data_IF_635440474727
#
_entry.id   IF_635440474727
#
_cell.length_a   1.000
_cell.length_b   1.000
_cell.length_c   1.000
_cell.angle_alpha   90.00
_cell.angle_beta   90.00
_cell.angle_gamma   90.00
#
_symmetry.space_group_name_H-M   'P 1'
#
loop_
_entity.id
_entity.type
_entity.pdbx_description
1 polymer ?
#
# COMPACT_ATOMS: atom_id res chain seq x y z
N UNK A 1 -15.33 -22.46 -3.18
CA UNK A 1 -14.16 -21.85 -2.01
C UNK A 1 -13.41 -21.12 -3.93
N UNK A 2 -13.56 -19.95 -3.38
CA UNK A 2 -12.54 -19.20 -4.28
C UNK A 2 -11.05 -19.15 -3.84
N UNK A 3 -10.09 -20.05 -4.68
CA UNK A 3 -8.69 -19.68 -4.30
C UNK A 3 -8.23 -18.34 -4.35
N UNK A 4 -8.09 -17.68 -3.46
CA UNK A 4 -7.66 -16.14 -3.05
C UNK A 4 -6.25 -16.36 -3.70
N UNK A 5 -5.70 -16.67 -4.73
CA UNK A 5 -4.28 -15.71 -4.72
C UNK A 5 -3.84 -14.45 -4.11
N UNK A 6 -2.76 -15.08 -3.12
CA UNK A 6 -2.37 -14.38 -2.06
C UNK A 6 -1.44 -13.27 -3.13
N UNK A 7 -1.09 -11.92 -2.70
CA UNK A 7 -0.33 -11.04 -3.17
C UNK A 7 1.40 -11.54 -3.67
N UNK A 8 1.91 -12.33 -2.60
CA UNK A 8 3.13 -12.83 -2.74
C UNK A 8 3.35 -13.96 -3.81
N UNK A 9 2.33 -14.52 -4.13
CA UNK A 9 2.46 -15.36 -4.99
C UNK A 9 1.75 -14.83 -6.69
N UNK A 10 1.30 -13.93 -6.46
CA UNK A 10 1.64 -13.01 -7.94
C UNK A 10 2.72 -12.68 -8.23
N UNK A 11 3.40 -12.04 -7.01
CA UNK A 11 4.72 -11.46 -7.52
C UNK A 11 5.76 -12.37 -7.57
N UNK A 12 5.03 -13.67 -6.95
CA UNK A 12 6.44 -14.60 -7.25
C UNK A 12 6.16 -15.27 -8.23
N UNK A 13 4.80 -15.27 -8.89
CA UNK A 13 4.93 -15.73 -10.66
C UNK A 13 5.05 -14.31 -11.25
N UNK A 14 4.62 -13.40 -11.20
CA UNK A 14 5.75 -12.30 -12.59
C UNK A 14 7.16 -12.78 -12.75
N UNK A 15 7.74 -12.91 -11.21
CA UNK A 15 9.09 -12.33 -10.91
C UNK A 15 9.92 -13.96 -11.80
N UNK A 16 8.90 -14.90 -11.93
CA UNK A 16 9.70 -16.41 -12.71
C UNK A 16 9.28 -16.16 -13.63
N UNK A 17 8.21 -15.50 -14.20
CA UNK A 17 7.75 -15.42 -15.75
C UNK A 17 9.51 -14.26 -16.46
N UNK A 18 9.55 -13.73 -15.41
CA UNK A 18 10.44 -12.88 -16.36
C UNK A 18 12.03 -13.18 -15.79
N UNK A 19 12.26 -14.66 -15.49
CA UNK A 19 13.77 -15.48 -14.91
C UNK A 19 14.30 -14.54 -13.89
N UNK A 20 13.79 -13.46 -13.60
CA UNK A 20 14.58 -13.30 -11.83
C UNK A 20 14.66 -14.10 -11.22
N UNK A 21 15.98 -14.17 -10.38
CA UNK A 21 15.74 -14.66 -8.65
C UNK A 21 15.21 -14.03 -8.14
N UNK A 22 15.33 -14.35 -6.49
CA UNK A 22 15.35 -13.13 -5.26
C UNK A 22 15.66 -12.26 -5.55
N UNK A 23 17.13 -12.26 -5.42
CA UNK A 23 17.99 -11.40 -4.85
C UNK A 23 18.44 -10.32 -6.58
N UNK A 24 17.81 -10.41 -7.65
CA UNK A 24 17.51 -9.84 -8.68
C UNK A 24 16.90 -9.11 -8.29
N UNK A 25 15.49 -9.32 -8.01
CA UNK A 25 14.37 -8.53 -7.75
C UNK A 25 14.61 -7.96 -6.12
N UNK A 26 15.09 -8.06 -5.42
CA UNK A 26 15.15 -7.21 -4.25
C UNK A 26 16.72 -6.26 -4.83
N UNK A 27 17.43 -6.26 -5.40
CA UNK A 27 18.49 -5.21 -5.64
C UNK A 27 17.50 -4.28 -7.31
N UNK A 28 16.84 -4.89 -7.71
CA UNK A 28 16.27 -3.36 -8.94
C UNK A 28 15.01 -2.95 -7.90
N UNK A 29 14.44 -3.39 -7.13
CA UNK A 29 13.47 -2.62 -6.50
C UNK A 29 14.16 -2.03 -5.00
N UNK A 30 15.17 -2.23 -5.06
CA UNK A 30 16.06 -1.35 -4.08
C UNK A 30 15.41 -1.72 -2.71
N UNK A 31 14.83 -2.90 -2.51
CA UNK A 31 14.62 -4.06 -1.46
C UNK A 31 15.05 -4.92 -0.09
N UNK A 32 15.41 -5.14 0.36
CA UNK A 32 16.20 -6.34 1.64
C UNK A 32 15.42 -7.60 1.01
N UNK A 33 16.69 -8.47 0.69
CA UNK A 33 16.82 -9.77 0.27
C UNK A 33 15.55 -10.55 1.59
N UNK A 34 15.51 -10.31 2.13
CA UNK A 34 14.68 -10.56 3.59
C UNK A 34 13.18 -10.56 3.20
N UNK A 35 13.08 -9.28 3.13
CA UNK A 35 11.91 -8.91 2.82
C UNK A 35 11.06 -8.95 1.84
N UNK A 36 11.58 -9.28 0.30
CA UNK A 36 11.61 -9.53 -0.50
C UNK A 36 10.60 -11.24 -0.24
N UNK A 37 11.74 -12.16 0.26
CA UNK A 37 11.87 -13.23 0.45
C UNK A 37 9.92 -13.92 1.54
N UNK A 38 10.16 -12.98 2.80
CA UNK A 38 8.78 -12.79 3.54
C UNK A 38 7.47 -12.53 2.59
N UNK A 39 7.49 -11.42 1.71
CA UNK A 39 6.18 -11.02 0.69
C UNK A 39 6.47 -12.47 -0.05
N UNK A 40 7.40 -12.91 -0.67
CA UNK A 40 6.72 -13.93 -1.60
C UNK A 40 6.36 -15.48 -0.66
N UNK A 41 6.97 -15.39 0.50
CA UNK A 41 5.90 -16.57 1.37
C UNK A 41 5.35 -16.18 1.55
N UNK A 42 4.18 -14.83 1.63
CA UNK A 42 2.70 -14.43 2.19
C UNK A 42 3.19 -14.68 3.89
N UNK A 43 4.38 -14.50 4.76
CA UNK A 43 4.39 -14.44 5.57
C UNK A 43 4.46 -12.75 6.55
N UNK A 44 4.95 -11.71 5.38
CA UNK A 44 4.83 -10.68 5.72
C UNK A 44 3.96 -9.83 4.56
N UNK A 45 3.26 -9.08 4.75
CA UNK A 45 2.21 -8.13 3.91
C UNK A 45 2.18 -6.79 4.05
N UNK A 46 3.18 -6.52 3.06
CA UNK A 46 3.99 -5.43 2.35
C UNK A 46 2.92 -4.45 2.22
N UNK A 47 3.28 -3.02 2.48
CA UNK A 47 2.71 -2.10 2.77
C UNK A 47 3.18 -1.27 0.77
N UNK A 48 2.02 -0.03 0.79
CA UNK A 48 2.52 0.44 -0.70
C UNK A 48 3.50 0.79 -0.71
N UNK A 49 4.47 0.99 -0.06
CA UNK A 49 5.97 1.44 -0.84
C UNK A 49 6.50 0.54 -1.15
N UNK A 50 6.58 -0.55 -0.65
CA UNK A 50 7.37 -2.01 -1.32
C UNK A 50 6.91 -2.58 -2.13
N UNK A 51 5.25 -2.55 -2.59
CA UNK A 51 4.72 -2.91 -3.64
C UNK A 51 4.65 -2.18 -5.08
N UNK A 52 4.84 -0.80 -4.68
CA UNK A 52 5.35 0.22 -5.61
C UNK A 52 6.39 -0.65 -6.30
N UNK A 53 7.20 -0.07 -5.59
CA UNK A 53 8.91 -0.62 -5.69
C UNK A 53 9.25 -2.19 -6.47
N UNK A 54 8.30 -3.18 -6.00
CA UNK A 54 8.06 -4.63 -6.81
C UNK A 54 7.59 -4.13 -8.11
N UNK A 55 6.44 -3.65 -7.80
CA UNK A 55 5.36 -3.40 -9.34
C UNK A 55 6.06 -2.68 -10.18
N UNK A 56 7.05 -1.86 -9.47
CA UNK A 56 8.31 -1.20 -11.12
C UNK A 56 9.14 -2.08 -11.31
N UNK A 57 9.46 -2.60 -10.66
CA UNK A 57 11.10 -3.90 -10.87
C UNK A 57 10.68 -4.50 -11.70
N UNK A 58 9.45 -5.27 -11.32
CA UNK A 58 8.73 -6.19 -12.66
C UNK A 58 8.30 -5.34 -13.89
N UNK A 59 7.79 -4.31 -13.93
CA UNK A 59 7.49 -3.60 -15.04
C UNK A 59 5.82 -4.00 -15.17
N UNK A 60 5.27 -3.78 -14.07
CA UNK A 60 3.68 -4.28 -14.05
C UNK A 60 3.32 -2.53 -13.01
N UNK A 61 2.09 -2.54 -13.18
CA UNK A 61 1.30 -1.44 -12.38
C UNK A 61 0.53 -2.13 -10.66
N UNK A 62 1.36 -1.14 -9.52
CA UNK A 62 0.70 -1.58 -8.63
C UNK A 62 -0.49 -2.61 -8.89
N UNK A 63 -1.72 -2.53 -9.89
CA UNK A 63 -2.98 -2.70 -9.27
C UNK A 63 -3.01 -3.79 -10.09
N UNK A 64 -2.20 -4.65 -10.40
CA UNK A 64 -1.70 -6.34 -11.18
C UNK A 64 -1.84 -6.93 -10.11
N UNK A 65 -1.08 -6.57 -9.02
CA UNK A 65 -0.87 -7.28 -7.33
C UNK A 65 -2.46 -7.04 -6.76
N UNK A 66 -3.03 -6.10 -6.66
CA UNK A 66 -3.95 -5.95 -6.10
C UNK A 66 -5.69 -6.21 -6.37
N UNK A 67 -5.22 -6.24 -7.94
CA UNK A 67 -6.30 -6.48 -9.03
C UNK A 67 -6.93 -8.32 -8.80
N UNK A 68 -8.16 -8.59 -8.59
CA UNK A 68 -8.80 -9.91 -8.99
C UNK A 68 -9.69 -9.97 -10.79
N UNK A 69 -10.40 -8.84 -11.25
CA UNK A 69 -10.72 -9.11 -12.26
C UNK A 69 -10.20 -8.30 -13.22
N UNK A 70 -10.34 -8.24 -14.76
CA UNK A 70 -10.82 -7.54 -15.87
C UNK A 70 -11.32 -6.53 -16.00
N UNK A 71 -12.11 -5.98 -15.22
CA UNK A 71 -13.67 -5.47 -15.39
C UNK A 71 -13.24 -3.64 -15.98
N UNK A 72 -13.16 -3.70 -17.68
CA UNK A 72 -12.64 -1.99 -17.76
C UNK A 72 -13.96 -0.97 -17.39
N UNK A 73 -15.05 -1.35 -17.28
CA UNK A 73 -16.15 -0.55 -16.74
C UNK A 73 -15.96 0.51 -15.71
N UNK A 74 -17.27 1.11 -15.54
CA UNK A 74 -17.12 2.14 -14.20
C UNK A 74 -17.26 0.91 -12.93
N UNK A 75 -16.15 1.08 -11.69
CA UNK A 75 -16.18 0.20 -10.79
C UNK A 75 -17.59 0.96 -9.76
N UNK A 76 -18.00 0.39 -8.61
CA UNK A 76 -19.09 0.73 -7.81
C UNK A 76 -18.57 0.36 -6.36
N UNK A 77 -18.32 0.48 -5.45
CA UNK A 77 -18.15 0.26 -4.42
C UNK A 77 -19.29 0.60 -3.27
N UNK A 78 -20.17 0.18 -3.02
CA UNK A 78 -21.02 0.84 -2.01
C UNK A 78 -20.47 0.82 -0.64
N UNK A 79 -20.90 1.36 0.10
CA UNK A 79 -20.79 1.55 1.47
C UNK A 79 -20.84 0.13 2.73
N UNK A 80 -19.77 0.10 3.17
CA UNK A 80 -19.97 -1.12 3.75
C UNK A 80 -18.72 -2.55 2.91
N UNK A 81 -19.11 -2.11 1.71
CA UNK A 81 -18.48 -3.49 0.66
C UNK A 81 -17.15 -3.03 0.16
N UNK A 82 -16.44 -2.15 1.20
CA UNK A 82 -14.66 -2.25 0.35
C UNK A 82 -14.12 -3.36 0.99
N UNK A 83 -13.55 -4.02 0.79
CA UNK A 83 -12.40 -5.33 0.73
C UNK A 83 -11.61 -5.17 1.39
N UNK A 84 -11.08 -5.50 2.10
CA UNK A 84 -9.14 -5.87 2.78
C UNK A 84 -8.68 -6.10 1.75
N UNK A 85 -7.30 -5.15 1.20
CA UNK A 85 -6.78 -5.32 0.06
C UNK A 85 -5.64 -5.64 0.63
N UNK A 86 -5.53 -5.25 1.68
CA UNK A 86 -4.14 -5.60 2.52
C UNK A 86 -4.11 -5.45 4.14
N UNK A 87 -4.25 -6.81 4.76
CA UNK A 87 -4.41 -6.84 5.92
C UNK A 87 -3.69 -7.11 6.57
N UNK A 88 -3.56 -6.80 7.71
CA UNK A 88 -2.46 -7.42 8.40
C UNK A 88 -2.93 -8.29 9.62
N UNK A 89 -3.16 -9.60 8.81
CA UNK A 89 -3.36 -10.83 9.35
C UNK A 89 -2.77 -11.07 11.10
N UNK A 90 -2.44 -11.51 11.79
CA UNK A 90 -1.24 -12.38 12.38
C UNK A 90 -0.02 -12.34 12.55
N UNK A 91 0.64 -11.41 11.99
CA UNK A 91 2.35 -11.18 12.29
C UNK A 91 2.83 -10.02 12.97
N UNK A 92 3.74 -10.50 13.54
CA UNK A 92 4.22 -9.17 14.61
C UNK A 92 5.50 -8.41 13.60
N UNK A 93 4.92 -8.32 12.04
CA UNK A 93 5.84 -7.62 11.91
C UNK A 93 5.71 -6.03 11.44
N UNK A 94 6.66 -5.52 11.86
CA UNK A 94 7.37 -3.94 12.79
C UNK A 94 6.80 -2.73 11.83
N UNK A 95 6.47 -2.98 10.67
CA UNK A 95 6.76 -1.59 10.45
C UNK A 95 5.13 -0.77 9.79
N UNK A 96 3.90 -1.57 9.79
CA UNK A 96 3.00 -0.69 8.98
C UNK A 96 1.60 -1.49 9.73
N UNK A 97 1.47 -2.33 10.54
CA UNK A 97 0.17 -3.27 11.41
C UNK A 97 -0.63 -1.97 11.81
N UNK A 98 -0.55 -0.96 12.01
CA UNK A 98 -1.42 -0.66 12.32
C UNK A 98 -2.13 0.71 11.20
N UNK A 99 -2.21 0.49 9.55
CA UNK A 99 -2.64 0.66 8.63
C UNK A 99 -3.39 -1.08 8.08
N UNK A 100 -4.50 -0.15 8.10
CA UNK A 100 -5.29 -1.06 7.37
C UNK A 100 -6.28 -0.17 6.37
N UNK A 101 -5.49 -1.31 5.74
CA UNK A 101 -6.18 -0.79 3.81
C UNK A 101 -7.40 -1.31 3.52
N UNK A 102 -8.03 -0.58 2.68
CA UNK A 102 -9.56 -0.94 2.61
C UNK A 102 -9.76 -0.82 0.64
N UNK A 103 -9.31 -0.86 -0.44
CA UNK A 103 -9.69 -0.75 -1.52
C UNK A 103 -11.47 -0.46 -2.05
N UNK A 104 -11.27 1.01 -2.29
CA UNK A 104 -12.44 1.31 -3.51
C UNK A 104 -12.77 0.75 -5.08
N UNK A 105 -11.25 0.56 -5.19
CA UNK A 105 -11.46 0.43 -6.95
C UNK A 105 -10.91 -1.22 -7.47
N UNK A 106 -10.89 -2.00 -6.38
CA UNK A 106 -10.09 -2.93 -6.61
C UNK A 106 -10.64 -3.98 -7.56
N UNK A 107 -11.81 -4.06 -7.98
CA UNK A 107 -12.00 -4.49 -9.07
C UNK A 107 -11.67 -3.89 -10.53
N UNK A 108 -11.38 -2.40 -10.81
CA UNK A 108 -11.24 -1.67 -11.88
C UNK A 108 -10.17 -2.27 -12.49
N UNK A 109 -10.09 -2.81 -13.63
CA UNK A 109 -8.66 -2.92 -14.54
C UNK A 109 -8.12 -1.44 -15.02
N UNK A 110 -6.93 -1.07 -15.24
CA UNK A 110 -6.33 -0.34 -15.80
C UNK A 110 -6.13 1.10 -15.11
N UNK A 111 -6.62 0.91 -14.09
CA UNK A 111 -6.70 2.16 -13.39
C UNK A 111 -5.24 3.02 -13.06
N UNK A 112 -4.97 4.14 -12.73
CA UNK A 112 -3.73 4.78 -13.06
C UNK A 112 -4.22 5.46 -10.81
N UNK A 113 -4.90 5.49 -10.64
CA UNK A 113 -5.43 5.74 -9.19
C UNK A 113 -5.80 4.60 -8.40
N UNK A 114 -4.69 4.72 -6.82
CA UNK A 114 -5.25 3.66 -5.93
C UNK A 114 -6.13 4.24 -5.06
N UNK A 115 -8.11 4.18 -5.11
CA UNK A 115 -8.90 4.77 -3.66
C UNK A 115 -8.62 3.52 -2.75
N UNK A 116 -8.04 4.33 -1.43
CA UNK A 116 -8.38 3.61 0.09
C UNK A 116 -8.81 4.29 1.00
N UNK A 117 -9.85 3.52 1.86
CA UNK A 117 -10.18 3.75 2.79
C UNK A 117 -8.94 3.26 3.62
N UNK A 118 -8.28 4.11 5.09
CA UNK A 118 -7.42 3.23 5.71
C UNK A 118 -8.06 3.75 7.37
N UNK A 119 -8.01 2.62 7.75
CA UNK A 119 -7.91 2.83 9.08
C UNK A 119 -6.41 2.66 9.99
N UNK A 120 -6.66 3.56 10.55
CA UNK A 120 -5.28 4.06 11.29
C UNK A 120 -5.16 3.66 12.80
N UNK A 121 -4.74 2.67 13.27
CA UNK A 121 -4.65 2.08 14.85
C UNK A 121 -3.57 2.60 15.64
N UNK A 122 -3.90 3.43 16.37
CA UNK A 122 -2.88 3.92 17.43
C UNK A 122 -1.37 3.15 17.48
N UNK A 123 -0.47 3.99 16.75
CA UNK A 123 0.87 3.51 17.06
C UNK A 123 2.03 4.42 17.33
N UNK A 124 2.87 3.98 18.12
CA UNK A 124 4.06 4.74 18.91
C UNK A 124 5.26 4.99 17.59
N UNK A 125 5.64 6.04 17.16
CA UNK A 125 6.79 6.07 15.98
C UNK A 125 8.18 5.44 16.47
N UNK A 126 8.29 5.04 17.46
CA UNK A 126 9.92 4.91 17.51
C UNK A 126 10.05 3.32 16.40
N UNK A 127 8.83 2.70 16.22
CA UNK A 127 9.01 1.36 15.20
C UNK A 127 8.57 1.65 13.63
N UNK A 128 7.81 2.97 13.93
CA UNK A 128 7.47 2.89 12.09
C UNK A 128 8.65 3.67 10.72
N UNK A 129 8.13 2.64 10.13
CA UNK A 129 9.39 3.14 9.11
C UNK A 129 8.46 4.21 8.00
N UNK A 130 9.70 5.16 7.79
CA UNK A 130 9.21 5.96 6.38
C UNK A 130 9.05 5.21 5.23
N UNK A 131 8.13 5.80 4.57
CA UNK A 131 8.00 5.44 3.42
C UNK A 131 8.61 6.43 2.22
N UNK A 132 9.38 5.89 1.48
CA UNK A 132 8.95 6.32 0.00
C UNK A 132 9.37 5.74 -1.51
N UNK A 133 8.38 6.80 -2.24
CA UNK A 133 8.01 5.88 -3.78
C UNK A 133 7.88 6.93 -4.70
N UNK A 134 7.75 6.62 -6.20
CA UNK A 134 7.32 7.72 -6.77
C UNK A 134 6.09 7.47 -6.99
N UNK A 135 6.06 8.84 -7.92
CA UNK A 135 3.73 8.98 -7.93
C UNK A 135 3.63 10.33 -6.70
N UNK A 136 2.45 10.21 -6.26
CA UNK A 136 2.27 11.15 -5.75
C UNK A 136 0.47 10.99 -4.98
N UNK A 137 0.16 11.28 -3.46
CA UNK A 137 -0.48 10.85 -2.55
C UNK A 137 -1.47 12.20 -2.11
N UNK A 138 -3.10 11.90 -2.45
CA UNK A 138 -3.80 13.06 -1.63
C UNK A 138 -4.43 11.91 -0.56
N UNK A 139 -4.70 12.98 0.71
CA UNK A 139 -4.83 12.44 1.75
C UNK A 139 -5.96 13.58 2.23
N UNK A 140 -7.19 12.90 2.33
CA UNK A 140 -8.10 13.56 2.78
C UNK A 140 -8.78 12.65 4.75
N UNK A 141 -8.63 13.61 5.62
CA UNK A 141 -9.08 12.94 6.92
C UNK A 141 -10.65 12.88 6.98
N UNK A 142 -11.43 11.81 7.23
CA UNK A 142 -12.33 11.59 7.49
C UNK A 142 -13.12 11.37 9.12
N UNK A 143 -12.16 10.73 9.89
CA UNK A 143 -12.35 10.59 10.74
C UNK A 143 -11.17 10.69 12.18
N UNK A 144 -11.23 11.41 13.32
CA UNK A 144 -9.90 11.50 13.91
C UNK A 144 -9.07 12.46 13.95
N UNK A 145 -7.75 12.43 14.29
CA UNK A 145 -6.61 13.02 13.88
C UNK A 145 -5.28 12.61 13.27
N UNK A 146 -4.62 12.93 11.66
CA UNK A 146 -3.87 11.92 11.69
C UNK A 146 -2.59 12.98 11.60
N UNK A 147 -1.51 12.78 11.97
CA UNK A 147 0.06 13.03 12.07
C UNK A 147 0.53 12.77 10.22
N UNK A 148 1.57 13.69 9.84
CA UNK A 148 1.75 13.09 8.89
C UNK A 148 3.08 14.07 8.70
N UNK A 149 4.26 13.01 9.04
CA UNK A 149 5.97 13.41 8.63
C UNK A 149 5.98 13.71 7.03
N UNK A 150 7.19 14.59 6.65
CA UNK A 150 7.35 14.77 5.47
C UNK A 150 8.19 15.55 5.56
N UNK A 151 9.87 14.78 5.05
CA UNK A 151 10.68 15.08 5.53
C UNK A 151 10.73 15.71 6.54
N UNK A 152 11.59 16.73 7.02
CA UNK A 152 11.84 17.18 8.31
C UNK A 152 10.51 18.10 8.78
N UNK A 153 9.32 18.03 8.00
CA UNK A 153 8.17 18.65 9.27
C UNK A 153 7.34 17.56 9.00
N UNK A 154 6.84 18.34 10.37
CA UNK A 154 5.50 17.29 10.63
C UNK A 154 3.88 18.08 10.84
N UNK A 155 2.95 17.18 9.72
CA UNK A 155 1.85 18.26 9.79
C UNK A 155 0.53 17.72 11.29
N UNK A 156 -0.21 17.93 11.33
CA UNK A 156 -1.60 17.68 11.97
C UNK A 156 -2.37 18.27 11.65
N UNK A 157 -3.18 17.29 10.83
CA UNK A 157 -4.70 17.35 10.43
C UNK A 157 -5.57 16.44 11.09
N UNK A 158 -7.04 17.53 11.27
CA UNK A 158 -8.01 16.94 11.85
C UNK A 158 -9.50 16.19 10.82
N UNK A 159 -10.36 15.96 11.05
CA UNK A 159 -11.42 15.78 10.05
C UNK A 159 -11.80 16.89 9.53
N UNK A 160 -11.70 16.90 7.87
CA UNK A 160 -12.38 17.53 7.10
C UNK A 160 -10.83 18.11 6.82
N UNK A 161 -9.80 18.25 6.82
CA UNK A 161 -8.17 18.73 5.98
C UNK A 161 -8.18 17.56 5.85
N UNK A 162 -7.11 18.14 4.13
CA UNK A 162 -6.80 17.47 3.35
C UNK A 162 -4.79 17.75 2.87
N UNK A 163 -4.30 16.54 2.57
CA UNK A 163 -2.79 17.25 2.23
C UNK A 163 -2.56 16.56 0.84
N UNK A 164 -1.46 17.37 0.05
CA UNK A 164 -1.97 16.63 -1.39
C UNK A 164 0.51 16.34 -1.50
N UNK A 165 0.83 15.34 -1.68
CA UNK A 165 2.45 15.76 -1.61
C UNK A 165 3.23 14.97 -2.56
N UNK A 166 3.82 15.07 -3.04
CA UNK A 166 4.96 14.04 -3.92
C UNK A 166 5.41 12.95 -3.27
N UNK A 167 5.49 11.94 -3.33
CA UNK A 167 6.08 10.25 -2.29
C UNK A 167 6.96 10.15 -2.24
N UNK A 168 7.94 11.02 -3.39
CA UNK A 168 9.81 10.45 -3.70
C UNK A 168 10.17 11.06 -2.35
N UNK A 169 9.42 11.99 -1.99
CA UNK A 169 10.05 12.40 -0.18
C UNK A 169 10.27 11.51 1.06
N UNK A 170 10.52 10.96 1.62
CA UNK A 170 10.47 10.36 3.01
C UNK A 170 8.84 10.90 3.39
N UNK A 171 8.06 9.87 3.80
CA UNK A 171 6.90 9.77 4.29
C UNK A 171 6.50 9.23 5.04
N UNK A 172 5.85 9.59 6.41
CA UNK A 172 5.16 8.64 7.28
C UNK A 172 3.63 9.20 7.97
N UNK A 173 2.54 8.54 7.81
CA UNK A 173 0.82 8.47 8.27
C UNK A 173 1.20 7.67 9.28
N UNK A 174 0.67 8.34 10.47
CA UNK A 174 0.68 7.84 11.79
C UNK A 174 -0.33 8.45 12.51
N UNK A 175 -1.18 7.84 13.90
CA UNK A 175 -2.01 8.44 14.80
C UNK A 175 -1.80 8.20 15.54
N UNK A 176 -1.84 9.17 17.14
CA UNK A 176 -2.21 8.46 18.67
C UNK A 176 -3.70 8.10 19.03
N UNK A 177 -4.08 8.43 18.26
CA UNK A 177 -5.82 7.83 18.41
C UNK A 177 -6.66 7.04 16.98
N UNK A 178 -7.46 6.30 17.21
CA UNK A 178 -8.08 5.55 16.31
C UNK A 178 -8.72 6.75 14.81
N UNK A 179 -7.96 6.89 13.57
CA UNK A 179 -8.49 7.70 13.02
C UNK A 179 -8.33 6.77 11.75
N UNK A 180 -9.71 7.55 10.60
CA UNK A 180 -9.68 7.12 9.52
C UNK A 180 -9.36 8.12 8.37
N UNK A 181 -8.83 7.84 7.24
CA UNK A 181 -8.47 9.02 5.71
C UNK A 181 -9.08 7.81 4.63
N UNK A 182 -9.12 9.06 3.51
CA UNK A 182 -8.63 8.46 2.25
C UNK A 182 -8.15 9.13 1.92
N UNK A 183 -7.08 7.95 1.15
CA UNK A 183 -5.85 8.22 0.42
C UNK A 183 -6.40 7.96 -1.17
N UNK A 184 -5.28 8.52 -1.75
CA UNK A 184 -5.02 8.43 -3.46
C UNK A 184 -4.27 8.37 -3.79
N UNK A 185 -3.80 7.15 -4.00
CA UNK A 185 -1.89 6.53 -4.58
C UNK A 185 -2.14 6.84 -6.29
N UNK A 186 -0.95 7.72 -6.78
CA UNK A 186 -1.03 7.71 -8.08
C UNK A 186 0.31 7.01 -7.94
N UNK A 187 0.46 6.24 -8.81
CA UNK A 187 1.89 5.29 -8.94
C UNK A 187 2.18 5.52 -10.52
N UNK A 188 2.80 6.42 -11.22
CA UNK A 188 2.95 5.90 -12.61
C UNK A 188 3.41 4.62 -13.42
N UNK A 189 4.18 3.74 -12.80
CA UNK A 189 4.53 2.52 -13.19
C UNK A 189 3.54 1.25 -12.44
#
# INVERSE_FOLDING_TARGET
>A
MSNEILIGDKIKAFRETRKLTREQLAENSGLELSLVTEIEKNTNIPSLSPLIKIARALGVRLGTFLDDNNHLGPEICRGGESEKTLSTSNTKSRSNSHLNFMSLAKRKAGRNMEPFIINIEPADTENLLLSSHEGEEFIYVLEGQVKIKYGINEYVLEAGDSIYYDSIVEHLVYATESSKILAVVYAPF
#
